data_IF_927171394700
#
_entry.id   IF_927171394700
#
_cell.length_a   1.000
_cell.length_b   1.000
_cell.length_c   1.000
_cell.angle_alpha   90.00
_cell.angle_beta   90.00
_cell.angle_gamma   90.00
#
_symmetry.space_group_name_H-M   'P 1'
#
loop_
_entity.id
_entity.type
_entity.pdbx_description
1 polymer ?
#
# COMPACT_ATOMS: atom_id res chain seq x y z
N UNK A 1 -17.47 -0.85 -27.38
CA UNK A 1 -18.21 0.45 -26.88
C UNK A 1 -17.25 1.34 -26.32
N UNK A 2 -16.96 2.58 -27.09
CA UNK A 2 -16.51 3.40 -27.37
C UNK A 2 -16.84 4.48 -25.83
N UNK A 3 -15.78 4.50 -25.36
CA UNK A 3 -16.74 5.46 -24.11
C UNK A 3 -15.80 6.91 -24.23
N UNK A 4 -16.20 7.72 -24.19
CA UNK A 4 -15.61 8.97 -24.43
C UNK A 4 -15.64 9.88 -22.81
N UNK A 5 -16.35 9.85 -22.21
CA UNK A 5 -16.52 10.39 -20.69
C UNK A 5 -16.45 9.34 -19.51
N UNK A 6 -16.01 9.58 -18.63
CA UNK A 6 -15.89 8.87 -16.89
C UNK A 6 -17.38 8.32 -16.76
N UNK A 7 -18.58 9.14 -17.42
CA UNK A 7 -19.81 8.99 -17.03
C UNK A 7 -20.31 7.78 -17.97
N UNK A 8 -19.87 7.89 -19.24
CA UNK A 8 -20.27 6.71 -20.28
C UNK A 8 -19.18 5.69 -19.48
N UNK A 9 -18.56 5.52 -18.82
CA UNK A 9 -17.53 4.10 -18.40
C UNK A 9 -18.40 4.14 -17.66
N UNK A 10 -18.64 4.45 -16.49
CA UNK A 10 -19.61 3.98 -15.26
C UNK A 10 -20.95 3.96 -15.91
N UNK A 11 -21.91 4.35 -16.92
CA UNK A 11 -22.84 3.60 -17.57
C UNK A 11 -22.97 2.39 -17.83
N UNK A 12 -22.01 2.41 -18.38
CA UNK A 12 -21.11 0.83 -18.82
C UNK A 12 -20.89 -0.27 -18.27
N UNK A 13 -20.11 0.38 -17.15
CA UNK A 13 -19.98 -0.57 -16.44
C UNK A 13 -21.64 -0.83 -15.55
N UNK A 14 -22.38 0.08 -15.44
CA UNK A 14 -23.45 -0.57 -14.80
C UNK A 14 -24.08 -1.31 -15.40
N UNK A 15 -24.61 -1.30 -16.44
CA UNK A 15 -25.45 -1.94 -17.16
C UNK A 15 -24.65 -3.24 -17.53
N UNK A 16 -23.46 -3.85 -17.20
CA UNK A 16 -22.51 -4.83 -17.16
C UNK A 16 -22.46 -5.44 -16.28
N UNK A 17 -22.70 -4.75 -14.70
CA UNK A 17 -22.20 -5.21 -13.47
C UNK A 17 -22.86 -6.73 -13.40
N UNK A 18 -23.92 -6.63 -13.64
CA UNK A 18 -24.39 -8.41 -13.66
C UNK A 18 -23.63 -9.89 -14.17
N UNK A 19 -23.06 -9.11 -15.13
CA UNK A 19 -21.80 -10.31 -15.97
C UNK A 19 -20.48 -9.95 -15.08
N UNK A 20 -20.27 -9.67 -14.25
CA UNK A 20 -19.23 -9.09 -13.44
C UNK A 20 -19.35 -9.80 -12.01
N UNK A 21 -20.66 -9.84 -11.65
CA UNK A 21 -20.78 -10.39 -10.40
C UNK A 21 -21.67 -11.39 -10.37
N UNK A 22 -21.94 -12.52 -11.42
CA UNK A 22 -22.46 -13.92 -11.98
C UNK A 22 -21.77 -14.52 -11.27
N UNK A 23 -22.90 -15.63 -10.14
CA UNK A 23 -22.13 -16.98 -9.45
C UNK A 23 -21.21 -17.54 -10.89
N UNK A 24 -20.52 -17.87 -10.42
CA UNK A 24 -19.52 -19.07 -11.45
C UNK A 24 -19.25 -18.63 -12.54
N UNK A 25 -18.91 -17.12 -12.30
CA UNK A 25 -18.67 -16.28 -14.08
C UNK A 25 -16.97 -15.53 -14.15
N UNK A 26 -17.03 -15.35 -14.86
CA UNK A 26 -15.57 -15.05 -14.99
C UNK A 26 -15.21 -13.22 -14.88
N UNK A 27 -16.12 -13.09 -13.68
CA UNK A 27 -16.36 -11.62 -13.09
C UNK A 27 -14.40 -11.01 -13.01
N UNK A 28 -13.75 -11.49 -12.15
CA UNK A 28 -12.15 -11.08 -11.77
C UNK A 28 -11.70 -11.58 -13.34
N UNK A 29 -11.81 -12.25 -13.96
CA UNK A 29 -10.97 -12.17 -15.39
C UNK A 29 -11.71 -11.15 -16.43
N UNK A 30 -12.91 -10.41 -16.30
CA UNK A 30 -13.65 -9.05 -16.87
C UNK A 30 -12.92 -7.93 -15.97
N UNK A 31 -12.70 -8.11 -14.78
CA UNK A 31 -11.66 -7.00 -14.14
C UNK A 31 -10.58 -6.86 -14.57
N UNK A 32 -9.62 -7.96 -14.77
CA UNK A 32 -8.27 -8.02 -15.54
C UNK A 32 -7.99 -7.60 -17.04
N UNK A 33 -9.17 -7.60 -17.71
CA UNK A 33 -9.76 -7.44 -19.21
C UNK A 33 -9.40 -5.74 -19.36
N UNK A 34 -10.21 -5.48 -18.37
CA UNK A 34 -10.69 -3.99 -18.29
C UNK A 34 -9.70 -2.73 -17.56
N UNK A 35 -9.17 -3.42 -16.73
CA UNK A 35 -7.69 -2.83 -15.80
C UNK A 35 -6.40 -2.60 -17.42
N UNK A 36 -6.82 -4.01 -17.65
CA UNK A 36 -5.65 -3.86 -19.25
C UNK A 36 -5.76 -3.20 -20.45
N UNK A 37 -7.33 -3.18 -20.84
CA UNK A 37 -7.47 -2.22 -21.87
C UNK A 37 -7.92 -0.86 -21.32
N UNK A 38 -7.76 -0.27 -20.47
CA UNK A 38 -7.80 1.02 -19.85
C UNK A 38 -6.78 1.52 -19.70
N UNK A 39 -5.30 0.88 -19.16
CA UNK A 39 -3.81 1.39 -19.05
C UNK A 39 -3.49 1.33 -20.49
N UNK A 40 -3.47 -0.13 -20.72
CA UNK A 40 -3.01 -0.41 -22.29
C UNK A 40 -2.21 -1.18 -22.33
N UNK A 41 -1.86 -2.52 -22.65
CA UNK A 41 -1.08 -3.55 -23.03
C UNK A 41 0.51 -3.25 -22.75
N UNK A 42 0.84 -2.34 -24.29
CA UNK A 42 2.11 -1.77 -24.10
C UNK A 42 2.55 -1.26 -23.30
N UNK A 43 1.62 -0.31 -22.58
CA UNK A 43 1.71 0.97 -21.42
C UNK A 43 2.02 -0.41 -20.21
N UNK A 44 1.38 -1.13 -19.80
CA UNK A 44 1.62 -2.15 -18.90
C UNK A 44 2.81 -2.70 -18.84
N UNK A 45 3.65 -3.34 -20.35
CA UNK A 45 4.59 -3.79 -20.34
C UNK A 45 5.96 -2.90 -19.92
N UNK A 46 5.47 -1.40 -20.67
CA UNK A 46 6.52 -0.70 -20.11
C UNK A 46 6.67 0.17 -18.87
N UNK A 47 5.81 0.05 -18.02
CA UNK A 47 5.59 0.10 -16.28
C UNK A 47 5.89 -0.59 -15.65
N UNK A 48 6.15 -2.07 -15.38
CA UNK A 48 7.37 -3.02 -14.75
C UNK A 48 8.22 -2.51 -15.38
N UNK A 49 8.73 -2.81 -13.96
CA UNK A 49 10.59 -3.12 -13.63
C UNK A 49 11.58 -3.69 -14.99
N UNK A 50 10.58 -5.30 -14.88
CA UNK A 50 11.45 -5.96 -15.52
C UNK A 50 10.27 -6.99 -15.86
N UNK A 51 10.04 -8.01 -16.99
CA UNK A 51 9.47 -8.69 -17.52
C UNK A 51 8.81 -9.58 -16.44
N UNK A 52 7.48 -9.73 -16.38
CA UNK A 52 6.80 -10.25 -15.16
C UNK A 52 5.14 -10.48 -15.48
N UNK A 53 4.58 -11.48 -15.45
CA UNK A 53 3.06 -12.08 -15.92
C UNK A 53 2.50 -11.09 -14.77
N UNK A 54 0.93 -10.66 -14.55
CA UNK A 54 0.13 -10.32 -13.85
C UNK A 54 -0.27 -10.70 -12.76
N UNK A 55 -0.41 -12.13 -13.25
CA UNK A 55 -0.98 -13.29 -12.31
C UNK A 55 0.35 -14.55 -12.56
N UNK A 56 0.65 -14.53 -11.24
CA UNK A 56 2.07 -16.00 -11.48
C UNK A 56 1.69 -17.08 -11.11
N UNK A 57 2.17 -17.47 -10.75
CA UNK A 57 1.77 -19.44 -10.37
C UNK A 57 1.11 -19.05 -9.50
N UNK A 58 0.23 -20.01 -9.15
CA UNK A 58 -1.30 -20.75 -8.34
C UNK A 58 -1.90 -19.77 -8.44
N UNK A 59 -2.21 -18.85 -9.01
CA UNK A 59 -3.20 -17.76 -9.26
C UNK A 59 -2.75 -16.03 -8.99
N UNK A 60 -1.43 -16.01 -7.91
CA UNK A 60 -1.57 -14.68 -7.18
C UNK A 60 -1.09 -13.29 -7.81
N UNK A 61 -1.43 -12.53 -7.43
CA UNK A 61 -1.15 -11.13 -7.82
C UNK A 61 0.30 -10.84 -7.97
N UNK A 62 0.75 -10.45 -9.03
CA UNK A 62 2.25 -9.86 -9.13
C UNK A 62 2.02 -8.50 -8.48
N UNK A 63 3.05 -7.92 -8.02
CA UNK A 63 3.26 -6.54 -7.23
C UNK A 63 2.47 -5.71 -8.85
N UNK A 64 3.01 -5.82 -9.70
CA UNK A 64 2.43 -4.76 -10.55
C UNK A 64 0.70 -4.64 -10.86
N UNK A 65 0.05 -6.21 -10.94
CA UNK A 65 -0.82 -6.10 -10.85
C UNK A 65 -2.21 -5.22 -9.99
N UNK A 66 -1.39 -5.83 -8.71
CA UNK A 66 -1.52 -5.01 -7.28
C UNK A 66 -1.98 -3.37 -7.65
N UNK A 67 -0.51 -2.67 -7.93
CA UNK A 67 0.00 -1.01 -8.16
C UNK A 67 -1.22 -0.95 -9.16
N UNK A 68 -1.46 -2.14 -10.44
CA UNK A 68 -2.18 -1.20 -11.29
C UNK A 68 -3.54 -1.19 -10.84
N UNK A 69 -4.23 -2.21 -10.05
CA UNK A 69 -5.25 -1.80 -9.07
C UNK A 69 -5.54 -0.20 -8.16
N UNK A 70 -3.97 -0.16 -7.32
CA UNK A 70 -4.40 0.74 -6.55
C UNK A 70 -3.86 2.18 -7.20
N UNK A 71 -3.03 2.49 -7.61
CA UNK A 71 -2.91 3.39 -8.74
C UNK A 71 -3.13 3.38 -10.16
N UNK A 72 -3.07 3.09 -11.07
CA UNK A 72 -3.39 2.77 -12.42
C UNK A 72 -2.24 2.63 -12.81
N UNK A 73 -1.21 1.98 -12.36
CA UNK A 73 0.49 1.61 -13.07
C UNK A 73 0.97 0.67 -12.59
N UNK A 74 1.31 -0.24 -13.64
CA UNK A 74 1.60 -1.47 -13.21
C UNK A 74 3.23 -1.55 -12.90
N UNK A 75 3.50 -0.50 -12.36
CA UNK A 75 4.88 -0.48 -11.55
C UNK A 75 5.27 -2.03 -10.61
N UNK A 76 6.52 -2.20 -10.60
CA UNK A 76 7.32 -2.74 -9.88
C UNK A 76 7.79 -2.81 -8.26
N UNK A 77 7.55 -1.75 -7.73
CA UNK A 77 7.50 -0.94 -6.58
C UNK A 77 6.88 -0.69 -5.43
N UNK A 78 6.80 -0.79 -3.80
CA UNK A 78 6.23 0.20 -3.50
C UNK A 78 6.64 1.61 -2.32
N UNK A 79 8.21 1.61 -2.94
CA UNK A 79 7.97 3.34 -2.47
C UNK A 79 7.53 4.21 -3.38
N UNK A 80 8.49 5.93 -2.76
CA UNK A 80 7.65 6.50 -3.36
C UNK A 80 8.52 6.73 -4.57
N UNK A 81 7.90 7.18 -5.73
CA UNK A 81 8.66 7.82 -6.76
C UNK A 81 9.38 6.49 -7.80
N UNK A 82 10.70 7.04 -8.26
CA UNK A 82 11.56 6.37 -8.84
C UNK A 82 12.62 6.12 -8.16
N UNK A 83 13.70 5.36 -8.19
CA UNK A 83 15.15 5.16 -7.19
C UNK A 83 15.71 4.58 -8.22
N UNK A 84 17.52 4.93 -8.56
CA UNK A 84 17.95 4.44 -9.18
C UNK A 84 18.94 3.41 -7.97
N UNK A 85 19.27 2.12 -8.86
CA UNK A 85 19.70 0.75 -8.23
C UNK A 85 20.82 0.94 -8.47
N UNK A 86 22.17 0.30 -8.15
CA UNK A 86 23.56 -0.21 -8.45
C UNK A 86 23.81 1.08 -9.42
N UNK A 87 25.05 1.02 -9.84
CA UNK A 87 26.10 2.23 -10.59
C UNK A 87 26.85 3.21 -9.17
N UNK A 88 28.23 3.12 -9.24
CA UNK A 88 29.06 3.85 -8.46
C UNK A 88 29.11 5.41 -8.78
N UNK A 89 29.06 5.95 -7.68
CA UNK A 89 29.86 7.27 -7.76
C UNK A 89 30.82 7.30 -9.20
N UNK A 90 31.55 6.81 -8.81
CA UNK A 90 32.38 6.72 -10.22
C UNK A 90 32.45 6.27 -11.74
N UNK A 91 30.79 5.47 -11.65
CA UNK A 91 30.65 5.85 -12.83
C UNK A 91 29.67 6.68 -14.03
N UNK A 92 29.60 8.03 -12.93
CA UNK A 92 29.43 8.79 -13.93
C UNK A 92 30.50 9.24 -14.81
N UNK A 93 31.24 8.72 -15.79
CA UNK A 93 31.12 9.11 -17.33
C UNK A 93 31.02 9.97 -17.87
N UNK A 94 31.64 10.83 -17.88
CA UNK A 94 31.00 12.44 -19.55
C UNK A 94 31.00 11.45 -20.57
N UNK A 95 29.31 11.38 -20.13
CA UNK A 95 28.34 11.05 -22.00
C UNK A 95 28.39 9.41 -21.84
N UNK A 96 27.91 8.62 -20.70
CA UNK A 96 27.62 7.56 -20.82
C UNK A 96 26.27 7.00 -19.82
N UNK A 97 25.62 6.42 -20.28
CA UNK A 97 24.37 5.84 -18.79
C UNK A 97 25.49 5.64 -17.91
N UNK A 98 24.92 5.87 -16.31
CA UNK A 98 25.53 5.41 -15.45
C UNK A 98 24.93 4.22 -14.99
N UNK A 99 25.83 3.34 -15.18
CA UNK A 99 25.33 1.59 -14.92
C UNK A 99 24.34 1.55 -14.12
N UNK A 100 23.29 2.10 -13.24
CA UNK A 100 22.39 1.65 -11.97
C UNK A 100 21.34 1.81 -13.36
N UNK A 101 19.98 0.72 -12.66
CA UNK A 101 19.10 0.36 -12.68
C UNK A 101 17.74 0.99 -12.20
N UNK A 102 17.03 2.15 -13.23
CA UNK A 102 15.57 3.15 -12.71
C UNK A 102 14.25 2.09 -12.32
N UNK A 103 14.62 2.06 -11.13
CA UNK A 103 13.16 1.07 -10.61
C UNK A 103 11.79 2.42 -10.38
N UNK A 104 10.75 1.93 -10.54
CA UNK A 104 9.64 2.51 -10.25
C UNK A 104 8.61 2.22 -9.00
N UNK A 105 8.69 3.12 -8.22
CA UNK A 105 7.53 3.09 -7.21
C UNK A 105 6.11 3.85 -7.42
N UNK A 106 5.34 3.89 -6.37
CA UNK A 106 4.40 5.13 -6.08
C UNK A 106 4.58 6.77 -6.88
N UNK A 107 4.00 6.91 -7.92
CA UNK A 107 4.63 8.30 -8.36
C UNK A 107 3.92 9.35 -7.91
N UNK A 108 2.92 9.18 -7.09
CA UNK A 108 2.18 10.30 -6.40
C UNK A 108 1.04 9.58 -5.35
N UNK A 109 0.42 10.12 -4.06
CA UNK A 109 -0.21 9.91 -3.17
C UNK A 109 -1.77 9.30 -3.98
N UNK A 110 -1.18 8.12 -3.21
CA UNK A 110 -2.80 7.06 -3.86
C UNK A 110 -3.41 7.41 -3.35
N UNK A 111 -5.35 6.42 -3.71
CA UNK A 111 -6.80 7.03 -3.12
C UNK A 111 -7.20 5.69 -1.76
N UNK A 112 -6.06 4.84 -1.84
CA UNK A 112 -6.42 3.85 -1.43
C UNK A 112 -5.24 3.47 -0.90
N UNK A 113 -4.38 2.89 0.49
CA UNK A 113 -3.16 2.75 1.07
C UNK A 113 -2.60 1.39 0.77
N UNK A 114 -1.75 1.01 0.98
CA UNK A 114 -0.97 -0.56 0.81
C UNK A 114 -0.12 -0.26 1.85
N UNK A 115 -0.24 -1.56 2.53
CA UNK A 115 0.72 -2.33 3.40
C UNK A 115 1.03 -3.75 3.05
N UNK A 116 2.42 -3.63 3.58
CA UNK A 116 2.91 -4.91 3.43
C UNK A 116 3.50 -5.80 4.31
N UNK A 117 3.87 -7.09 5.01
CA UNK A 117 4.65 -7.97 5.82
C UNK A 117 5.81 -7.72 5.45
N UNK A 118 5.91 -7.80 3.89
CA UNK A 118 7.28 -8.04 3.63
C UNK A 118 8.05 -6.35 3.67
N UNK A 119 7.58 -5.50 4.58
CA UNK A 119 8.26 -4.43 4.68
C UNK A 119 8.69 -4.88 6.00
N UNK A 120 8.17 -5.17 6.94
CA UNK A 120 8.52 -6.10 8.43
C UNK A 120 9.83 -6.71 8.64
N UNK A 121 9.74 -7.33 7.09
CA UNK A 121 10.60 -8.51 6.63
C UNK A 121 12.27 -7.93 6.41
N UNK A 122 11.82 -6.80 5.72
CA UNK A 122 13.05 -6.08 5.09
C UNK A 122 13.80 -5.28 5.94
N UNK A 123 15.13 -4.93 5.89
CA UNK A 123 15.83 -4.24 6.54
C UNK A 123 15.16 -2.40 6.11
N UNK A 124 15.49 -1.72 7.44
CA UNK A 124 15.04 -0.13 6.95
C UNK A 124 16.25 -0.06 5.94
N UNK A 125 15.43 1.15 4.85
CA UNK A 125 16.12 1.29 3.94
C UNK A 125 16.30 0.41 2.58
N UNK A 126 15.71 -1.04 2.60
CA UNK A 126 15.27 -1.61 1.78
C UNK A 126 14.29 -1.36 0.47
N UNK A 127 14.42 -1.82 -0.61
CA UNK A 127 13.24 -1.49 -1.79
C UNK A 127 11.81 -2.06 -1.17
N UNK A 128 11.68 -3.23 -0.13
CA UNK A 128 10.20 -3.48 -0.13
C UNK A 128 10.19 -2.29 1.61
N UNK A 129 10.67 -1.03 1.56
CA UNK A 129 9.97 -0.40 2.60
C UNK A 129 8.58 0.71 1.76
N UNK A 130 7.71 0.73 2.40
CA UNK A 130 6.56 1.32 1.89
C UNK A 130 6.53 2.77 1.99
N UNK A 131 6.59 3.26 0.81
CA UNK A 131 6.48 4.72 0.37
C UNK A 131 5.58 5.72 1.14
N UNK A 132 5.30 6.33 1.57
CA UNK A 132 4.40 7.69 2.64
C UNK A 132 3.23 7.95 1.10
N UNK A 133 3.30 7.86 -0.34
CA UNK A 133 2.78 7.53 -0.85
C UNK A 133 1.54 6.37 -0.47
N UNK A 134 1.67 5.48 -0.45
CA UNK A 134 0.59 4.25 -0.46
C UNK A 134 0.06 4.33 1.26
N UNK A 135 1.24 4.48 2.27
CA UNK A 135 1.16 4.66 3.94
C UNK A 135 0.16 5.99 4.25
N UNK A 136 -0.16 6.73 3.46
CA UNK A 136 -1.18 7.99 3.44
C UNK A 136 -1.90 7.96 2.40
N UNK A 137 -2.51 7.40 2.31
CA UNK A 137 -3.69 7.64 1.58
C UNK A 137 -4.49 8.69 1.24
N UNK A 138 -5.02 9.13 -0.20
CA UNK A 138 -6.39 9.71 0.14
C UNK A 138 -7.79 9.72 1.13
N UNK A 139 -8.20 8.25 1.28
CA UNK A 139 -9.36 7.56 2.04
C UNK A 139 -8.38 6.76 2.58
N UNK A 140 -9.30 6.75 4.32
CA UNK A 140 -9.03 6.32 5.14
C UNK A 140 -8.92 4.59 4.93
N UNK A 141 -8.35 4.27 3.87
CA UNK A 141 -9.04 2.60 3.75
C UNK A 141 -7.12 1.91 3.29
N UNK A 142 -6.83 0.55 3.27
CA UNK A 142 -5.56 -0.02 3.12
C UNK A 142 -6.09 -1.27 2.72
N UNK A 143 -5.47 -1.44 1.39
CA UNK A 143 -5.41 -3.15 1.21
C UNK A 143 -4.15 -3.82 2.32
N UNK A 144 -4.30 -4.28 2.74
CA UNK A 144 -3.26 -5.44 3.46
C UNK A 144 -2.88 -6.32 3.22
N UNK A 145 -1.42 -6.53 2.81
CA UNK A 145 -1.21 -8.20 2.58
C UNK A 145 -0.53 -8.27 3.72
N UNK A 146 -0.95 -9.75 4.26
CA UNK A 146 -0.02 -10.45 5.41
C UNK A 146 -0.05 -11.78 4.83
N UNK A 147 1.19 -12.24 5.06
CA UNK A 147 1.65 -13.00 4.04
C UNK A 147 0.77 -13.96 2.92
N UNK A 148 0.29 -14.80 2.42
CA UNK A 148 0.14 -15.18 1.17
C UNK A 148 -1.51 -13.99 1.26
N UNK A 149 -2.07 -13.62 1.97
CA UNK A 149 -3.38 -13.05 1.83
C UNK A 149 -3.66 -11.45 1.63
N UNK A 150 -4.67 -11.19 1.04
CA UNK A 150 -4.94 -9.81 0.74
C UNK A 150 -6.03 -9.48 1.95
N UNK A 151 -6.63 -8.79 2.93
CA UNK A 151 -7.31 -8.21 3.27
C UNK A 151 -8.15 -6.34 3.03
N UNK A 152 -8.31 -6.20 4.11
CA UNK A 152 -8.86 -4.41 4.04
C UNK A 152 -9.17 -4.37 5.40
N UNK A 153 -8.29 -2.88 5.66
CA UNK A 153 -8.06 -2.34 6.69
C UNK A 153 -8.78 -0.62 6.67
N UNK A 154 -9.77 -0.20 7.41
CA UNK A 154 -9.75 1.63 7.18
C UNK A 154 -9.77 2.04 8.51
N UNK A 155 -9.67 3.58 8.95
CA UNK A 155 -9.76 3.87 10.11
C UNK A 155 -11.49 4.64 10.21
N UNK A 156 -11.40 4.62 11.39
CA UNK A 156 -12.79 5.56 11.26
C UNK A 156 -12.67 6.64 11.99
N UNK A 157 -13.24 7.81 11.20
CA UNK A 157 -13.23 9.11 11.51
C UNK A 157 -12.53 10.09 10.73
N UNK A 158 -12.11 9.76 9.47
CA UNK A 158 -11.24 10.02 8.43
C UNK A 158 -10.09 9.80 8.10
N UNK A 159 -8.77 10.75 7.81
CA UNK A 159 -7.71 10.49 7.58
C UNK A 159 -7.17 9.87 9.11
N UNK A 160 -6.31 8.67 9.38
CA UNK A 160 -5.71 8.81 10.46
C UNK A 160 -4.68 9.53 11.06
N UNK A 161 -4.29 9.74 12.04
CA UNK A 161 -2.91 10.52 12.34
C UNK A 161 -1.86 9.73 12.12
N UNK A 162 -0.69 10.10 12.87
CA UNK A 162 0.54 9.54 12.24
C UNK A 162 0.88 9.04 14.27
N UNK A 163 1.45 7.93 14.19
CA UNK A 163 1.70 7.17 15.56
C UNK A 163 2.89 6.84 15.74
N UNK A 164 4.05 8.01 15.63
CA UNK A 164 5.60 7.90 15.83
C UNK A 164 5.77 8.08 17.40
N UNK A 165 7.48 7.87 17.82
CA UNK A 165 7.86 7.19 19.27
C UNK A 165 8.29 8.99 19.64
N UNK A 166 8.71 9.66 18.87
CA UNK A 166 9.30 11.12 18.46
C UNK A 166 8.26 12.16 17.83
N UNK A 167 7.83 13.15 18.46
CA UNK A 167 7.44 14.23 17.05
C UNK A 167 7.95 14.55 15.84
N UNK A 168 9.25 14.48 16.36
CA UNK A 168 10.45 14.74 15.08
C UNK A 168 11.04 13.96 14.48
N UNK A 169 10.75 12.70 14.62
CA UNK A 169 10.63 11.55 13.71
C UNK A 169 9.81 11.44 12.55
N UNK A 170 10.13 10.67 11.59
CA UNK A 170 9.56 10.58 9.80
C UNK A 170 9.03 9.07 10.36
N UNK A 171 8.15 9.29 9.03
CA UNK A 171 7.49 7.83 9.45
C UNK A 171 8.61 7.05 8.24
N UNK A 172 8.88 5.47 8.86
CA UNK A 172 9.55 4.97 7.22
C UNK A 172 9.07 5.02 6.03
N UNK A 173 9.76 5.82 4.90
CA UNK A 173 9.10 5.64 3.61
C UNK A 173 8.58 7.23 3.28
N UNK A 174 8.65 8.09 4.27
CA UNK A 174 8.64 9.43 4.02
C UNK A 174 9.95 10.05 2.95
N UNK A 175 9.88 10.86 1.94
CA UNK A 175 10.95 11.18 1.07
C UNK A 175 12.60 12.04 2.14
N UNK A 176 13.76 12.36 1.64
CA UNK A 176 14.34 12.19 2.71
C UNK A 176 14.22 14.06 2.51
N UNK A 177 14.95 14.98 3.39
CA UNK A 177 14.68 16.45 3.25
C UNK A 177 15.12 17.04 2.15
N UNK A 178 15.85 16.81 1.43
CA UNK A 178 16.84 16.99 -0.09
C UNK A 178 16.40 16.90 -1.13
N UNK A 179 15.47 15.18 -1.24
CA UNK A 179 14.95 14.83 -2.42
C UNK A 179 13.40 15.49 -2.78
N UNK A 180 13.05 16.05 -1.47
CA UNK A 180 11.74 16.84 -1.98
C UNK A 180 12.21 17.82 -3.34
N UNK A 181 11.44 17.85 -4.12
CA UNK A 181 11.63 18.42 -5.01
C UNK A 181 10.75 19.40 -4.43
N UNK A 182 10.72 20.93 -5.29
CA UNK A 182 9.81 21.85 -4.99
C UNK A 182 8.80 21.61 -5.23
N UNK A 183 7.55 20.77 -5.66
CA UNK A 183 6.46 20.31 -5.66
C UNK A 183 5.60 20.69 -4.95
N UNK A 184 4.68 22.03 -5.80
CA UNK A 184 3.75 22.80 -4.69
C UNK A 184 2.61 21.92 -3.92
N UNK A 185 2.80 20.67 -4.10
CA UNK A 185 1.80 19.50 -3.25
C UNK A 185 2.21 18.80 -1.98
N UNK A 186 2.96 19.75 -1.62
CA UNK A 186 4.01 18.82 -0.01
C UNK A 186 2.73 19.00 0.69
N UNK A 187 1.86 18.39 0.73
CA UNK A 187 0.65 17.71 1.91
C UNK A 187 1.57 17.64 3.41
N UNK A 188 1.38 18.64 4.05
CA UNK A 188 1.75 18.64 5.22
C UNK A 188 1.11 17.45 5.91
N UNK A 189 2.44 16.60 6.39
CA UNK A 189 1.82 15.44 7.26
C UNK A 189 0.46 15.75 8.89
N UNK A 190 -0.06 14.09 8.62
CA UNK A 190 -0.88 14.16 9.10
C UNK A 190 -0.25 14.86 10.68
N UNK A 191 -1.54 15.02 11.87
CA UNK A 191 -1.49 15.14 13.24
C UNK A 191 -0.72 13.99 13.58
N UNK A 192 0.33 14.13 14.59
CA UNK A 192 0.49 12.94 15.29
C UNK A 192 -0.98 13.27 16.37
N UNK A 193 -1.32 11.30 16.92
CA UNK A 193 -1.71 11.38 17.98
C UNK A 193 -1.56 11.57 19.12
N UNK A 194 -2.17 12.69 19.89
CA UNK A 194 -2.15 13.30 21.00
C UNK A 194 -1.92 12.29 22.06
N UNK A 195 -1.42 12.73 23.71
CA UNK A 195 -1.12 11.48 24.52
C UNK A 195 -2.37 11.47 24.90
N UNK A 196 -2.80 10.48 25.50
CA UNK A 196 -3.71 9.62 26.27
C UNK A 196 -5.17 9.73 24.78
N UNK A 197 -5.09 10.00 23.74
CA UNK A 197 -5.83 9.65 22.49
C UNK A 197 -5.54 8.10 22.11
N UNK A 198 -6.78 8.28 21.15
CA UNK A 198 -7.54 6.70 20.58
C UNK A 198 -7.49 6.82 19.13
N UNK A 199 -7.57 5.77 17.99
CA UNK A 199 -8.72 6.20 17.03
C UNK A 199 -8.99 4.34 16.72
N UNK A 200 -9.78 4.34 16.20
CA UNK A 200 -10.37 2.45 15.59
C UNK A 200 -10.25 2.35 14.14
N UNK A 201 -9.27 1.39 14.34
CA UNK A 201 -9.27 0.58 12.74
C UNK A 201 -10.26 -0.72 12.88
N UNK A 202 -10.57 -0.88 11.35
CA UNK A 202 -11.57 -1.76 11.37
C UNK A 202 -11.23 -2.69 10.22
N UNK A 203 -10.84 -3.97 10.32
CA UNK A 203 -10.57 -4.98 9.45
C UNK A 203 -11.50 -6.17 9.40
N UNK A 204 -11.71 -6.14 7.90
CA UNK A 204 -12.06 -7.20 7.36
C UNK A 204 -11.72 -8.84 7.42
N UNK A 205 -11.83 -9.82 8.37
CA UNK A 205 -10.99 -11.18 8.17
C UNK A 205 -11.65 -11.99 7.20
N UNK A 206 -11.33 -12.36 5.86
CA UNK A 206 -11.88 -13.09 5.33
C UNK A 206 -11.96 -14.82 5.37
N UNK A 207 -10.82 -14.85 6.24
CA UNK A 207 -10.39 -16.72 6.46
C UNK A 207 -11.81 -16.65 7.74
N UNK A 208 -12.10 -15.77 8.57
CA UNK A 208 -12.72 -16.23 9.73
C UNK A 208 -14.41 -16.76 9.29
N UNK A 209 -14.94 -16.74 7.93
CA UNK A 209 -16.17 -16.55 7.55
C UNK A 209 -17.14 -15.29 8.25
N UNK A 210 -16.55 -14.31 8.55
CA UNK A 210 -17.30 -13.36 9.04
C UNK A 210 -17.96 -12.27 8.27
N UNK A 211 -19.15 -11.88 8.70
CA UNK A 211 -19.64 -11.11 8.01
C UNK A 211 -19.25 -9.60 8.86
N UNK A 212 -19.05 -9.38 10.27
CA UNK A 212 -19.02 -7.98 10.49
C UNK A 212 -17.16 -7.86 10.50
N UNK A 213 -16.82 -6.49 10.18
CA UNK A 213 -15.37 -6.01 10.60
C UNK A 213 -15.11 -6.34 12.04
N UNK A 214 -13.86 -6.52 12.51
CA UNK A 214 -13.08 -6.36 13.90
C UNK A 214 -12.48 -5.38 14.06
N UNK A 215 -13.18 -4.67 15.22
CA UNK A 215 -12.53 -3.03 15.62
C UNK A 215 -11.28 -3.34 16.44
N UNK A 216 -10.32 -2.50 16.07
CA UNK A 216 -9.20 -2.75 16.59
C UNK A 216 -8.92 -1.20 17.12
N UNK A 217 -8.52 -0.88 18.42
CA UNK A 217 -8.46 0.16 18.96
C UNK A 217 -6.73 0.64 19.00
N UNK A 218 -6.61 1.72 18.47
CA UNK A 218 -4.50 1.76 18.37
C UNK A 218 -4.63 3.16 19.46
N UNK A 219 -3.30 2.88 20.13
CA UNK A 219 -3.07 3.95 21.38
C UNK A 219 -1.54 4.29 20.76
N UNK A 220 -1.27 5.17 21.21
CA UNK A 220 0.02 5.60 21.44
C UNK A 220 0.71 5.19 22.77
N UNK A 221 1.81 4.15 22.25
CA UNK A 221 2.81 4.17 23.36
C UNK A 221 3.72 4.94 24.38
N UNK A 222 3.71 4.40 25.50
CA UNK A 222 3.79 5.88 26.68
C UNK A 222 5.52 5.68 27.06
N UNK A 223 6.12 4.91 26.50
CA UNK A 223 7.46 4.72 26.53
C UNK A 223 7.68 3.10 27.29
N UNK A 224 7.33 2.26 26.52
CA UNK A 224 8.20 0.92 26.94
C UNK A 224 8.43 0.23 24.82
N UNK A 225 9.13 0.26 24.43
CA UNK A 225 9.26 -0.29 23.22
C UNK A 225 8.73 -1.44 23.13
N UNK A 226 8.24 -2.20 22.06
CA UNK A 226 7.01 -3.00 21.35
C UNK A 226 7.13 -3.93 23.06
N UNK A 227 5.99 -4.60 23.54
CA UNK A 227 6.70 -4.98 24.41
C UNK A 227 7.18 -6.19 24.15
N UNK A 228 8.62 -6.67 24.58
CA UNK A 228 9.32 -7.57 24.30
C UNK A 228 9.04 -8.95 25.33
N UNK A 229 7.66 -8.47 25.54
CA UNK A 229 7.10 -9.89 25.72
C UNK A 229 7.27 -10.89 24.67
N UNK A 230 8.24 -11.95 24.79
CA UNK A 230 8.81 -12.66 23.79
C UNK A 230 7.71 -13.70 23.41
N UNK A 231 6.26 -13.38 22.99
CA UNK A 231 5.33 -13.88 22.38
C UNK A 231 5.41 -13.35 20.76
N UNK A 232 5.19 -14.40 19.50
CA UNK A 232 4.96 -13.38 18.10
C UNK A 232 3.88 -12.64 17.99
N UNK A 233 5.06 -11.84 17.65
CA UNK A 233 3.59 -10.44 17.58
C UNK A 233 2.92 -11.37 16.08
N UNK A 234 1.31 -11.14 16.10
CA UNK A 234 0.61 -11.41 15.02
C UNK A 234 0.92 -10.65 13.86
N UNK A 235 0.79 -11.31 12.80
CA UNK A 235 1.34 -10.76 11.34
C UNK A 235 0.58 -9.59 10.76
N UNK A 236 -0.75 -9.33 11.15
CA UNK A 236 -1.78 -8.43 10.97
C UNK A 236 -0.82 -6.83 12.00
N UNK A 237 -0.35 -7.21 13.19
CA UNK A 237 -0.25 -6.22 13.79
C UNK A 237 1.56 -5.67 13.15
N UNK A 238 2.36 -6.68 12.80
CA UNK A 238 3.38 -6.32 12.78
C UNK A 238 3.25 -5.80 11.23
N UNK A 239 2.31 -5.58 10.03
CA UNK A 239 2.11 -5.10 9.26
C UNK A 239 0.89 -3.16 9.40
N UNK A 240 0.52 -3.50 10.79
CA UNK A 240 0.20 -2.04 11.30
C UNK A 240 1.01 -1.52 11.71
N UNK A 241 2.18 -2.40 13.08
CA UNK A 241 3.16 -1.82 13.12
C UNK A 241 4.18 -0.35 12.07
N UNK A 242 4.19 -1.13 10.85
CA UNK A 242 5.28 -0.47 9.64
C UNK A 242 4.61 0.95 9.50
N UNK A 243 3.35 1.17 9.55
CA UNK A 243 1.89 2.71 9.83
C UNK A 243 2.35 3.29 10.56
N UNK A 244 2.15 2.76 11.76
CA UNK A 244 2.20 3.51 12.98
C UNK A 244 3.09 2.51 13.92
N UNK A 245 4.91 3.08 13.89
CA UNK A 245 5.48 2.46 14.58
C UNK A 245 5.63 2.69 15.89
N UNK A 246 4.68 3.38 16.94
CA UNK A 246 4.51 3.62 18.28
C UNK A 246 3.38 2.87 18.71
N UNK A 247 2.64 2.20 18.12
CA UNK A 247 1.05 2.03 18.62
C UNK A 247 0.98 0.94 18.99
N UNK A 248 0.12 0.58 20.09
CA UNK A 248 -0.56 -0.27 20.89
C UNK A 248 -1.88 -0.42 20.48
N UNK A 249 -1.90 -2.02 19.89
CA UNK A 249 -3.34 -2.53 19.67
C UNK A 249 -3.85 -3.35 20.11
N UNK A 250 -5.23 -2.71 20.61
CA UNK A 250 -6.06 -3.75 21.49
C UNK A 250 -7.34 -4.33 20.37
N UNK A 251 -7.36 -5.34 20.63
CA UNK A 251 -8.54 -6.62 19.83
C UNK A 251 -9.25 -6.35 20.62
N UNK A 252 -10.02 -5.34 21.29
CA UNK A 252 -11.26 -5.45 22.37
C UNK A 252 -11.62 -6.02 22.63
N UNK A 253 -11.24 -7.26 22.58
CA UNK A 253 -11.35 -9.15 23.24
C UNK A 253 -12.08 -9.61 22.18
N UNK A 254 -11.39 -9.01 21.26
CA UNK A 254 -11.14 -10.71 19.75
C UNK A 254 -10.38 -11.27 20.12
N UNK A 255 -10.42 -12.58 18.97
CA UNK A 255 -8.96 -13.54 19.28
C UNK A 255 -8.42 -12.98 18.30
N UNK A 256 -6.79 -12.79 18.76
CA UNK A 256 -6.01 -12.39 17.69
C UNK A 256 -6.03 -13.64 16.78
N UNK A 257 -5.76 -13.15 15.59
CA UNK A 257 -5.29 -13.81 14.26
C UNK A 257 -3.77 -14.31 14.23
N UNK A 258 -3.05 -15.10 14.76
CA UNK A 258 -1.51 -15.55 14.21
C UNK A 258 -1.47 -16.28 12.74
#
# INVERSE_FOLDING_TARGET
TQCSSAAEVATAVRNCIGSYIRKDGPGVALLLYSLALTRGIAMIARDADFETPLVGINGYCSQELVNLLLIGRAHSNVFNGERNVGGGEDDATEGGEGGGVRLKGAPRRANVGFLTLFERQGAEGTLLTVGSNFKRPHTPIFVVQSESHYSVLWAQGGTPPDVLLDSDERLPGDPEPSAAGEDEDEVEPPAQLADGESFSLMYFDQMAERDDAVRLTIHRSTGGGPSATGGHVAPLEAVILTRWPAAEIDWNGEEIIL
#
